data_IF_430329982140
#
_entry.id   IF_430329982140
#
_cell.length_a   1.000
_cell.length_b   1.000
_cell.length_c   1.000
_cell.angle_alpha   90.00
_cell.angle_beta   90.00
_cell.angle_gamma   90.00
#
_symmetry.space_group_name_H-M   'P 1'
#
loop_
_entity.id
_entity.type
_entity.pdbx_description
1 polymer ?
#
# COMPACT_ATOMS: atom_id res chain seq x y z
N UNK A 1 41.03 55.09 -60.63
CA UNK A 1 39.76 54.73 -60.20
C UNK A 1 40.51 54.09 -59.01
N UNK A 2 40.12 54.67 -57.67
CA UNK A 2 40.49 54.43 -56.28
C UNK A 2 39.43 53.74 -55.67
N UNK A 3 39.06 52.31 -55.72
CA UNK A 3 38.47 51.72 -54.73
C UNK A 3 38.54 52.37 -53.05
N UNK A 4 37.50 52.62 -52.91
CA UNK A 4 37.50 52.60 -51.23
C UNK A 4 37.00 51.46 -50.39
N UNK A 5 38.37 50.75 -49.66
CA UNK A 5 38.31 49.57 -48.86
C UNK A 5 37.12 50.40 -48.15
N UNK A 6 35.94 49.90 -47.65
CA UNK A 6 35.34 50.31 -46.39
C UNK A 6 35.39 49.35 -45.10
N UNK A 7 36.05 49.96 -43.78
CA UNK A 7 36.43 49.35 -43.17
C UNK A 7 35.40 48.56 -42.29
N UNK A 8 35.33 47.16 -42.56
CA UNK A 8 33.73 46.90 -41.35
C UNK A 8 34.57 46.40 -39.81
N UNK A 9 36.03 47.15 -39.47
CA UNK A 9 36.52 46.57 -38.35
C UNK A 9 35.32 47.74 -36.90
N UNK A 10 34.42 48.07 -37.36
CA UNK A 10 33.58 49.20 -36.19
C UNK A 10 32.83 47.95 -35.64
N UNK A 11 32.39 46.97 -36.33
CA UNK A 11 30.99 46.76 -36.01
C UNK A 11 31.80 45.04 -35.33
N UNK A 12 32.62 44.86 -35.14
CA UNK A 12 33.30 43.39 -34.47
C UNK A 12 32.99 44.07 -32.85
N UNK A 13 33.56 44.95 -32.72
CA UNK A 13 33.71 45.55 -31.25
C UNK A 13 32.33 46.21 -30.50
N UNK A 14 31.45 46.02 -31.07
CA UNK A 14 30.18 45.98 -30.63
C UNK A 14 29.12 44.88 -30.03
N UNK A 15 30.10 43.68 -31.27
CA UNK A 15 29.19 42.57 -30.89
C UNK A 15 29.94 42.02 -30.09
N UNK A 16 31.23 41.80 -29.75
CA UNK A 16 32.06 41.38 -28.59
C UNK A 16 31.40 42.07 -27.05
N UNK A 17 31.13 43.42 -27.39
CA UNK A 17 30.22 44.01 -25.97
C UNK A 17 28.89 43.24 -25.90
N UNK A 18 28.57 42.92 -26.40
CA UNK A 18 27.04 42.43 -26.49
C UNK A 18 26.89 40.83 -26.20
N UNK A 19 27.65 40.03 -26.80
CA UNK A 19 28.26 39.05 -26.15
C UNK A 19 29.10 38.88 -24.80
N UNK A 20 30.01 39.41 -24.56
CA UNK A 20 29.79 39.73 -23.51
C UNK A 20 28.89 39.75 -21.94
N UNK A 21 28.11 40.68 -22.47
CA UNK A 21 27.17 41.28 -21.75
C UNK A 21 26.05 39.52 -21.17
N UNK A 22 25.41 39.11 -22.68
CA UNK A 22 24.63 38.07 -22.50
C UNK A 22 25.35 37.00 -21.83
N UNK A 23 26.77 36.42 -22.35
CA UNK A 23 27.68 35.50 -21.53
C UNK A 23 27.37 35.64 -20.19
N UNK A 24 27.20 36.80 -19.53
CA UNK A 24 27.20 37.25 -17.95
C UNK A 24 26.09 37.08 -17.46
N UNK A 25 24.93 37.38 -18.19
CA UNK A 25 24.10 36.86 -17.50
C UNK A 25 23.50 35.29 -17.57
N UNK A 26 23.95 34.90 -19.15
CA UNK A 26 23.78 33.32 -18.91
C UNK A 26 24.31 32.23 -17.87
N UNK A 27 25.75 32.95 -17.83
CA UNK A 27 26.30 32.62 -16.55
C UNK A 27 25.45 32.80 -15.12
N UNK A 28 25.00 33.74 -14.91
CA UNK A 28 23.95 33.75 -13.80
C UNK A 28 22.99 33.46 -13.73
N UNK A 29 22.47 32.69 -14.81
CA UNK A 29 21.51 31.94 -14.75
C UNK A 29 21.68 30.32 -14.42
N UNK A 30 23.00 30.34 -14.83
CA UNK A 30 23.08 28.74 -14.92
C UNK A 30 23.21 28.95 -13.58
N UNK A 31 23.93 28.97 -12.63
CA UNK A 31 24.40 29.55 -11.45
C UNK A 31 23.40 29.46 -11.01
N UNK A 32 22.03 30.25 -10.99
CA UNK A 32 20.45 29.94 -10.11
C UNK A 32 20.15 28.52 -9.91
N UNK A 33 20.29 27.96 -11.48
CA UNK A 33 19.89 26.90 -11.79
C UNK A 33 20.47 25.52 -11.36
N UNK A 34 21.83 25.72 -10.87
CA UNK A 34 22.46 25.21 -10.08
C UNK A 34 22.22 24.97 -8.47
N UNK A 35 21.73 26.05 -8.03
CA UNK A 35 21.73 25.89 -6.20
C UNK A 35 19.97 25.51 -6.15
N UNK A 36 19.25 25.99 -7.27
CA UNK A 36 17.72 25.62 -7.56
C UNK A 36 17.68 23.59 -7.41
N UNK A 37 18.68 23.33 -8.38
CA UNK A 37 19.13 21.86 -8.89
C UNK A 37 19.03 21.13 -7.04
N UNK A 38 20.44 21.71 -6.86
CA UNK A 38 20.23 21.37 -5.21
C UNK A 38 19.36 21.23 -4.30
N UNK A 39 18.70 22.30 -4.45
CA UNK A 39 17.59 22.09 -3.28
C UNK A 39 16.56 21.27 -3.72
N UNK A 40 16.12 20.74 -4.97
CA UNK A 40 14.75 20.12 -5.37
C UNK A 40 15.59 18.52 -4.84
N UNK A 41 17.04 18.24 -5.41
CA UNK A 41 17.79 17.28 -5.03
C UNK A 41 17.74 16.52 -3.66
N UNK A 42 17.81 17.79 -2.64
CA UNK A 42 17.38 17.97 -1.43
C UNK A 42 16.40 16.96 -1.05
N UNK A 43 15.11 17.95 -1.63
CA UNK A 43 13.65 17.89 -1.16
C UNK A 43 13.61 16.79 -1.52
N UNK A 44 13.47 15.95 -2.65
CA UNK A 44 13.28 14.32 -3.04
C UNK A 44 13.66 13.51 -2.56
N UNK A 45 15.33 13.70 -1.89
CA UNK A 45 15.72 12.81 -0.61
C UNK A 45 14.87 12.55 0.85
N UNK A 46 14.80 13.87 1.37
CA UNK A 46 13.73 14.52 2.42
C UNK A 46 12.48 13.97 2.46
N UNK A 47 12.00 13.77 1.09
CA UNK A 47 10.49 13.26 1.22
C UNK A 47 11.05 11.39 0.97
N UNK A 48 10.97 11.19 0.33
CA UNK A 48 11.59 9.57 0.12
C UNK A 48 11.91 9.36 1.53
N UNK A 49 12.36 10.07 2.63
CA UNK A 49 12.83 9.44 3.84
C UNK A 49 11.92 9.84 4.84
N UNK A 50 11.19 10.81 4.64
CA UNK A 50 10.07 11.03 5.88
C UNK A 50 8.63 10.18 5.18
N UNK A 51 8.91 9.32 3.89
CA UNK A 51 7.59 8.49 3.57
C UNK A 51 8.24 7.23 3.82
N UNK A 52 9.47 6.60 3.94
CA UNK A 52 10.00 5.37 4.38
C UNK A 52 9.80 5.54 6.21
N UNK A 53 10.13 6.59 6.75
CA UNK A 53 10.20 6.79 7.75
C UNK A 53 8.72 6.43 8.70
N UNK A 54 7.47 7.42 7.97
CA UNK A 54 6.07 7.21 8.56
C UNK A 54 5.58 5.71 7.97
N UNK A 55 6.00 5.53 6.96
CA UNK A 55 5.60 4.14 6.65
C UNK A 55 6.06 3.20 7.64
N UNK A 56 7.24 2.60 8.19
CA UNK A 56 7.72 2.01 8.85
C UNK A 56 6.97 1.90 10.31
N UNK A 57 6.95 3.29 11.04
CA UNK A 57 6.63 3.74 12.06
C UNK A 57 4.91 3.55 11.99
N UNK A 58 3.99 3.60 10.83
CA UNK A 58 3.10 2.86 10.99
C UNK A 58 3.10 1.37 11.27
N UNK A 59 3.49 0.67 10.40
CA UNK A 59 3.35 -0.54 10.26
C UNK A 59 4.11 -0.93 11.98
N UNK A 60 5.17 -0.84 12.45
CA UNK A 60 5.40 -0.41 14.51
C UNK A 60 4.32 -0.73 15.26
N UNK A 61 3.72 0.93 14.65
CA UNK A 61 2.06 1.06 15.65
C UNK A 61 1.40 -0.03 15.37
N UNK A 62 1.11 -0.30 13.77
CA UNK A 62 -0.24 -1.17 13.27
C UNK A 62 0.26 -2.72 14.68
N UNK A 63 1.38 -3.08 14.33
CA UNK A 63 1.94 -4.35 15.08
C UNK A 63 1.64 -4.01 16.86
N UNK A 64 2.60 -3.07 17.04
CA UNK A 64 2.38 -2.75 18.48
C UNK A 64 2.82 -1.72 19.02
N UNK A 65 1.86 -1.49 19.44
CA UNK A 65 1.28 0.21 19.68
C UNK A 65 2.59 0.92 20.73
N UNK A 66 3.38 -0.26 21.88
CA UNK A 66 4.18 -0.09 22.55
C UNK A 66 5.48 -0.22 22.05
N UNK A 67 5.54 -0.83 20.82
CA UNK A 67 6.81 -1.02 20.82
C UNK A 67 7.53 0.63 20.53
N UNK A 68 9.11 0.40 20.76
CA UNK A 68 9.58 1.75 21.09
C UNK A 68 10.03 2.47 19.53
N UNK A 69 9.51 1.77 18.77
CA UNK A 69 9.41 2.83 17.40
C UNK A 69 8.26 3.43 17.21
N UNK A 70 7.02 3.23 17.76
CA UNK A 70 6.01 3.80 18.23
C UNK A 70 5.87 4.87 18.58
N UNK A 71 6.90 5.97 18.52
CA UNK A 71 7.04 6.31 19.27
C UNK A 71 7.26 8.15 18.64
N UNK A 72 7.36 9.53 19.73
CA UNK A 72 7.52 10.64 18.95
C UNK A 72 9.51 10.46 18.50
N UNK A 73 9.78 9.71 19.83
CA UNK A 73 11.26 9.98 19.98
C UNK A 73 11.94 8.60 19.22
N UNK A 74 10.90 7.94 17.96
CA UNK A 74 11.58 6.47 17.10
C UNK A 74 13.15 6.90 16.40
N UNK A 75 13.83 6.32 16.96
CA UNK A 75 15.15 6.15 15.83
C UNK A 75 15.22 5.34 14.92
N UNK A 76 14.36 4.26 14.54
CA UNK A 76 13.89 4.05 13.01
C UNK A 76 13.39 5.17 12.15
N UNK A 77 12.91 6.03 12.43
CA UNK A 77 12.79 7.36 11.38
C UNK A 77 13.89 8.10 11.42
N UNK A 78 14.84 8.23 12.09
CA UNK A 78 16.11 9.37 11.91
C UNK A 78 16.87 8.74 11.20
N UNK A 79 16.85 6.79 11.38
CA UNK A 79 18.06 6.04 10.66
C UNK A 79 17.14 6.04 8.82
N UNK A 80 16.04 5.84 8.72
CA UNK A 80 15.42 5.79 7.37
C UNK A 80 15.64 7.20 6.49
N UNK A 81 15.45 8.29 7.55
CA UNK A 81 15.65 9.55 6.83
C UNK A 81 17.19 9.43 6.54
N UNK A 82 17.93 9.58 6.91
CA UNK A 82 19.42 9.25 6.86
C UNK A 82 19.93 8.28 5.63
N UNK A 83 19.49 7.05 5.22
CA UNK A 83 19.00 6.53 4.81
C UNK A 83 19.15 6.41 3.34
N UNK A 84 17.69 7.56 3.15
CA UNK A 84 17.58 8.28 2.25
C UNK A 84 18.17 9.43 1.22
N UNK A 85 19.10 10.05 2.50
CA UNK A 85 20.13 11.14 1.84
C UNK A 85 21.46 10.37 1.27
N UNK A 86 21.52 11.19 0.01
CA UNK A 86 22.70 10.28 -0.66
C UNK A 86 24.31 10.77 0.08
N UNK A 87 24.13 11.67 1.06
CA UNK A 87 24.94 11.86 1.77
C UNK A 87 25.43 11.35 3.48
N UNK A 88 24.30 10.33 3.57
CA UNK A 88 23.70 10.06 4.55
C UNK A 88 23.51 10.85 5.99
N UNK A 89 23.19 12.11 5.73
CA UNK A 89 22.87 13.27 6.76
C UNK A 89 21.79 13.79 6.55
N UNK A 90 20.71 13.59 7.30
CA UNK A 90 19.45 14.30 7.79
C UNK A 90 18.99 14.75 9.02
N UNK A 91 17.96 15.59 9.23
CA UNK A 91 17.44 15.99 10.34
C UNK A 91 16.05 15.36 10.91
N UNK A 92 15.53 14.81 11.52
CA UNK A 92 13.99 14.22 11.91
C UNK A 92 13.61 15.78 12.42
N UNK A 93 13.12 16.89 11.86
CA UNK A 93 12.40 18.08 12.61
C UNK A 93 11.30 17.79 13.53
N UNK A 94 10.42 16.78 13.09
CA UNK A 94 9.29 16.32 13.92
C UNK A 94 8.33 14.89 13.87
N UNK A 95 8.06 14.14 14.70
CA UNK A 95 7.07 13.43 14.59
C UNK A 95 6.01 14.00 15.49
N UNK A 96 4.90 13.38 14.87
CA UNK A 96 3.74 13.88 15.02
C UNK A 96 2.84 12.47 15.02
N UNK A 97 2.31 11.98 16.55
CA UNK A 97 2.01 10.83 16.33
C UNK A 97 0.70 10.32 17.15
N UNK A 98 -0.43 10.52 16.90
CA UNK A 98 -1.93 10.08 17.08
C UNK A 98 -2.08 9.15 17.25
N UNK A 99 -1.99 8.10 18.34
CA UNK A 99 -2.44 6.63 18.42
C UNK A 99 -4.01 6.65 18.70
N UNK A 100 -4.66 7.66 18.97
CA UNK A 100 -5.90 7.64 18.79
C UNK A 100 -6.96 7.53 17.64
N UNK A 101 -6.11 7.98 16.44
CA UNK A 101 -6.55 8.18 15.06
C UNK A 101 -5.72 7.31 14.21
N UNK A 102 -4.72 7.18 14.54
CA UNK A 102 -4.20 5.85 14.20
C UNK A 102 -3.48 6.37 12.94
N UNK A 103 -2.86 8.08 13.21
CA UNK A 103 -1.61 9.14 11.91
C UNK A 103 -0.33 8.82 12.96
N UNK A 104 0.46 8.53 11.55
CA UNK A 104 1.95 9.46 11.87
C UNK A 104 2.18 10.40 10.59
N UNK A 105 2.33 11.47 10.97
CA UNK A 105 3.59 12.61 10.21
C UNK A 105 5.01 12.53 10.55
N UNK A 106 5.97 12.42 10.12
CA UNK A 106 7.24 12.40 9.65
C UNK A 106 7.70 13.57 9.57
N UNK A 107 8.05 14.54 9.48
CA UNK A 107 8.79 16.21 8.75
C UNK A 107 10.45 15.55 8.92
N UNK A 108 11.20 15.31 7.79
CA UNK A 108 12.40 15.56 7.67
C UNK A 108 12.98 16.98 7.35
N UNK A 109 14.30 17.72 7.46
CA UNK A 109 14.77 18.37 7.08
C UNK A 109 16.57 18.36 6.61
N UNK A 110 16.79 19.21 6.29
CA UNK A 110 17.99 18.77 5.41
C UNK A 110 19.26 19.11 6.93
N UNK A 111 20.57 18.04 6.68
CA UNK A 111 21.41 18.91 7.35
C UNK A 111 22.85 18.61 6.74
N UNK A 112 23.65 19.32 6.57
CA UNK A 112 24.71 19.69 6.37
C UNK A 112 25.67 19.88 7.73
N UNK A 113 26.85 19.69 7.53
CA UNK A 113 28.16 19.81 8.52
C UNK A 113 28.49 21.49 8.41
N UNK A 114 27.95 21.91 9.71
CA UNK A 114 28.60 23.07 9.56
C UNK A 114 27.32 24.46 9.57
N UNK A 115 26.47 23.97 8.87
CA UNK A 115 25.11 24.83 8.94
C UNK A 115 24.38 24.37 9.95
N UNK A 116 23.52 24.92 9.52
CA UNK A 116 22.13 25.07 10.41
C UNK A 116 20.83 24.22 10.18
N UNK A 117 20.48 23.68 11.31
CA UNK A 117 19.73 22.12 10.53
C UNK A 117 18.72 22.54 9.93
N UNK A 118 17.46 21.79 8.94
CA UNK A 118 16.86 22.08 8.09
C UNK A 118 17.38 23.39 7.00
N UNK A 119 18.37 23.33 6.60
CA UNK A 119 19.13 24.13 5.70
C UNK A 119 20.02 23.33 5.11
N UNK A 120 20.17 23.74 3.73
CA UNK A 120 21.11 23.70 2.75
C UNK A 120 22.04 24.85 2.33
N UNK A 121 23.30 24.96 2.11
CA UNK A 121 24.25 26.21 2.03
C UNK A 121 23.87 26.35 0.55
N UNK A 122 23.93 27.52 -0.14
CA UNK A 122 23.60 28.05 -1.20
C UNK A 122 25.04 28.72 -2.05
N UNK A 123 25.55 27.97 -2.90
CA UNK A 123 26.65 28.11 -3.55
C UNK A 123 26.86 30.04 -4.48
N UNK A 124 26.00 29.98 -5.46
CA UNK A 124 25.78 31.17 -6.02
C UNK A 124 24.44 32.76 -5.53
N UNK A 125 23.99 31.84 -4.68
CA UNK A 125 22.86 32.72 -4.27
C UNK A 125 23.77 33.36 -3.08
N UNK A 126 24.62 32.89 -2.50
CA UNK A 126 25.23 33.20 -0.77
C UNK A 126 26.01 34.62 -1.79
N UNK A 127 26.42 34.31 -2.75
CA UNK A 127 27.08 35.53 -3.22
C UNK A 127 26.28 36.92 -3.26
N UNK A 128 25.03 36.54 -3.68
CA UNK A 128 23.72 37.93 -3.70
C UNK A 128 23.20 37.72 -2.33
N UNK A 129 24.13 37.55 -1.14
CA UNK A 129 23.23 37.85 0.02
C UNK A 129 22.88 36.59 0.73
N UNK A 130 22.23 35.55 -0.20
CA UNK A 130 21.06 34.51 0.58
C UNK A 130 21.89 33.23 0.22
N UNK A 131 22.95 32.88 1.69
CA UNK A 131 23.88 31.95 1.76
C UNK A 131 23.01 30.82 2.17
N UNK A 132 22.32 30.45 2.53
CA UNK A 132 21.34 29.13 2.50
C UNK A 132 19.91 29.14 2.71
N UNK A 133 19.18 28.45 2.17
CA UNK A 133 17.11 28.16 2.32
C UNK A 133 17.17 26.89 3.33
N UNK A 134 16.08 27.19 3.97
CA UNK A 134 15.42 25.74 4.26
C UNK A 134 14.58 24.83 3.96
N UNK A 135 15.09 23.76 4.21
CA UNK A 135 14.73 22.26 3.11
C UNK A 135 14.02 20.92 4.13
N UNK A 136 12.72 21.02 3.94
CA UNK A 136 12.21 20.29 4.48
C UNK A 136 11.32 19.35 3.64
N UNK A 137 10.93 18.04 4.16
CA UNK A 137 9.89 17.52 3.25
C UNK A 137 8.76 16.60 4.49
N UNK A 138 7.73 16.56 4.44
CA UNK A 138 6.90 15.66 5.44
C UNK A 138 5.59 14.90 4.56
N UNK A 139 5.58 14.15 5.06
CA UNK A 139 5.14 12.42 5.19
C UNK A 139 4.28 12.32 6.29
N UNK A 140 2.62 11.87 5.83
CA UNK A 140 1.72 11.49 6.64
C UNK A 140 0.96 9.99 6.70
N UNK A 141 0.95 9.28 7.10
CA UNK A 141 0.74 7.40 7.34
C UNK A 141 -0.92 7.67 7.82
N UNK A 142 -1.42 6.85 7.35
CA UNK A 142 -2.58 6.18 8.31
C UNK A 142 -2.41 4.75 8.63
N UNK A 143 -3.30 3.73 9.69
CA UNK A 143 -3.17 2.64 9.50
C UNK A 143 -4.52 2.04 10.59
N UNK A 144 -4.77 0.92 9.97
CA UNK A 144 -5.80 0.45 10.48
C UNK A 144 -6.39 -0.99 9.88
N UNK A 145 -7.48 -2.01 10.59
CA UNK A 145 -8.15 -2.82 9.81
C UNK A 145 -9.45 -1.79 9.01
N UNK A 146 -9.55 -2.69 7.91
CA UNK A 146 -11.08 -2.35 7.22
C UNK A 146 -12.02 -2.64 8.12
N UNK A 147 -13.13 -2.12 8.10
CA UNK A 147 -14.35 -2.26 8.37
C UNK A 147 -15.95 -2.17 7.76
N UNK A 148 -15.46 -1.34 6.67
CA UNK A 148 -16.96 -1.38 5.36
C UNK A 148 -15.62 -1.33 4.49
N UNK A 149 -16.52 -1.81 3.23
CA UNK A 149 -15.86 -1.14 1.94
C UNK A 149 -16.45 -2.42 0.79
N UNK A 150 -16.69 -2.09 -0.34
CA UNK A 150 -16.84 -3.06 -1.28
C UNK A 150 -15.58 -4.00 -1.51
N UNK A 151 -16.02 -4.95 -1.74
CA UNK A 151 -15.03 -6.42 -1.86
C UNK A 151 -15.20 -6.48 -3.98
N UNK A 152 -14.05 -7.33 -4.49
CA UNK A 152 -13.76 -7.64 -5.35
C UNK A 152 -14.22 -8.87 -5.83
N UNK A 153 -14.73 -9.43 -4.48
CA UNK A 153 -14.96 -11.09 -5.33
C UNK A 153 -15.91 -11.45 -3.76
N UNK A 154 -17.11 -11.73 -3.55
CA UNK A 154 -18.14 -12.15 -2.97
C UNK A 154 -18.01 -13.92 -1.97
N UNK A 155 -17.02 -13.81 -1.67
CA UNK A 155 -16.12 -14.63 -1.10
C UNK A 155 -15.61 -13.98 0.84
N UNK A 156 -16.94 -14.81 1.77
CA UNK A 156 -15.90 -14.66 3.10
C UNK A 156 -15.05 -15.96 3.93
N UNK A 157 -14.72 -15.90 4.27
CA UNK A 157 -13.79 -17.04 5.09
C UNK A 157 -14.48 -17.02 6.81
N UNK A 158 -14.40 -18.64 7.01
CA UNK A 158 -14.30 -18.82 8.09
C UNK A 158 -13.45 -18.60 9.07
N UNK A 159 -13.45 -17.52 10.34
CA UNK A 159 -12.52 -17.46 11.25
C UNK A 159 -11.50 -18.73 11.51
N UNK A 160 -12.24 -20.13 11.75
CA UNK A 160 -11.46 -21.36 11.71
C UNK A 160 -10.45 -21.62 10.60
N UNK A 161 -10.73 -20.71 9.33
CA UNK A 161 -9.46 -21.08 8.39
C UNK A 161 -8.39 -20.05 8.66
N UNK A 162 -8.60 -18.86 9.22
CA UNK A 162 -7.61 -17.80 9.34
C UNK A 162 -6.79 -17.69 10.67
N UNK A 163 -7.58 -17.82 11.65
CA UNK A 163 -6.83 -18.36 13.18
C UNK A 163 -5.47 -18.93 12.76
N UNK A 164 -4.28 -18.14 13.59
CA UNK A 164 -2.76 -18.86 13.30
C UNK A 164 -2.38 -18.87 11.82
N UNK A 165 -3.29 -18.69 10.79
CA UNK A 165 -2.57 -18.84 9.71
C UNK A 165 -2.35 -17.61 8.90
N UNK A 166 -2.72 -16.62 9.40
CA UNK A 166 -1.87 -15.05 8.65
C UNK A 166 -0.24 -15.50 8.74
N UNK A 167 -0.05 -14.60 7.54
CA UNK A 167 1.67 -14.62 7.53
C UNK A 167 2.05 -16.07 7.05
N UNK A 168 1.55 -17.53 7.37
CA UNK A 168 1.58 -18.68 7.31
C UNK A 168 1.66 -19.01 6.07
N UNK A 169 2.09 -20.63 5.56
CA UNK A 169 1.94 -21.05 3.90
C UNK A 169 0.94 -20.80 3.34
N UNK A 170 0.78 -21.20 2.17
CA UNK A 170 -0.46 -21.67 1.36
C UNK A 170 -1.27 -22.92 1.54
N UNK A 171 -2.15 -22.70 1.49
CA UNK A 171 -3.41 -23.58 1.77
C UNK A 171 -4.26 -23.59 0.45
N UNK A 172 -4.90 -24.66 0.78
CA UNK A 172 -6.29 -24.96 0.12
C UNK A 172 -7.58 -24.59 1.20
N UNK A 173 -8.11 -24.17 0.92
CA UNK A 173 -9.60 -23.45 1.47
C UNK A 173 -10.75 -24.06 0.50
N UNK A 174 -11.39 -25.41 0.85
CA UNK A 174 -12.41 -25.57 0.54
C UNK A 174 -13.94 -25.34 1.00
N UNK A 175 -14.53 -25.75 0.04
CA UNK A 175 -16.31 -25.09 0.18
C UNK A 175 -17.06 -26.56 1.21
N UNK A 176 -17.58 -25.77 2.22
CA UNK A 176 -18.82 -26.86 2.90
C UNK A 176 -18.69 -28.13 3.01
N UNK A 177 -17.77 -28.66 3.47
CA UNK A 177 -17.94 -29.64 4.39
C UNK A 177 -18.23 -29.45 5.27
N UNK A 178 -18.93 -30.37 5.82
CA UNK A 178 -18.83 -30.84 7.48
C UNK A 178 -18.28 -31.14 8.45
N UNK A 179 -16.86 -31.28 7.91
CA UNK A 179 -15.81 -31.79 8.44
C UNK A 179 -14.86 -30.60 8.51
N UNK A 180 -15.11 -30.10 7.73
CA UNK A 180 -13.79 -28.28 7.03
C UNK A 180 -13.55 -28.03 9.23
N UNK A 181 -14.61 -27.74 9.59
CA UNK A 181 -14.08 -26.94 11.10
C UNK A 181 -15.02 -27.56 12.38
N UNK A 182 -14.51 -29.08 12.18
CA UNK A 182 -15.66 -30.30 13.13
C UNK A 182 -15.11 -29.85 13.96
N UNK A 183 -14.29 -29.38 14.67
CA UNK A 183 -13.63 -29.35 16.14
C UNK A 183 -13.09 -27.19 16.29
N UNK A 184 -13.91 -26.36 15.34
CA UNK A 184 -13.48 -25.17 15.50
C UNK A 184 -14.38 -24.61 16.86
N UNK A 185 -14.12 -24.09 18.04
CA UNK A 185 -14.63 -23.56 19.01
C UNK A 185 -14.66 -22.08 19.13
N UNK A 186 -14.21 -21.07 18.01
CA UNK A 186 -13.83 -19.72 17.75
C UNK A 186 -14.82 -18.76 17.87
N UNK A 187 -16.72 -19.45 17.30
CA UNK A 187 -17.84 -18.87 17.63
C UNK A 187 -17.70 -17.73 18.91
N UNK A 188 -18.86 -17.01 18.96
CA UNK A 188 -19.26 -16.43 19.73
C UNK A 188 -19.86 -17.55 21.43
N UNK A 189 -18.90 -17.07 22.72
CA UNK A 189 -19.21 -17.78 23.75
C UNK A 189 -18.79 -19.37 23.43
N UNK A 190 -17.83 -19.76 22.46
CA UNK A 190 -17.31 -21.14 21.93
C UNK A 190 -17.93 -21.77 20.96
N UNK A 191 -18.71 -21.52 20.71
CA UNK A 191 -19.86 -22.03 19.44
C UNK A 191 -18.85 -22.87 18.51
N UNK A 192 -19.25 -23.72 17.96
CA UNK A 192 -18.25 -24.19 16.80
C UNK A 192 -18.68 -23.31 15.63
N UNK A 193 -17.92 -22.93 14.52
CA UNK A 193 -18.39 -22.42 13.32
C UNK A 193 -18.51 -23.11 11.89
N UNK A 194 -19.09 -23.07 11.40
CA UNK A 194 -19.74 -23.82 10.28
C UNK A 194 -19.14 -23.30 9.36
N UNK A 195 -18.58 -24.54 8.82
CA UNK A 195 -18.41 -24.13 6.79
C UNK A 195 -16.96 -23.61 6.91
N UNK A 196 -16.29 -24.01 5.76
CA UNK A 196 -14.57 -23.15 5.37
C UNK A 196 -15.24 -21.90 4.68
N UNK A 197 -16.21 -21.62 3.89
CA UNK A 197 -16.18 -20.20 3.65
C UNK A 197 -17.64 -20.23 3.04
N UNK A 198 -17.83 -19.30 2.28
CA UNK A 198 -19.62 -18.58 2.39
C UNK A 198 -19.41 -17.13 1.00
N UNK A 199 -20.43 -17.68 0.39
CA UNK A 199 -20.64 -16.59 -1.26
C UNK A 199 -21.39 -15.20 -0.01
N UNK A 200 -21.12 -14.10 -0.21
CA UNK A 200 -22.15 -12.73 0.17
C UNK A 200 -22.80 -12.25 -0.50
N UNK A 201 -23.88 -11.25 -0.37
CA UNK A 201 -24.62 -10.25 -1.42
C UNK A 201 -23.22 -9.65 -2.72
N UNK A 202 -23.46 -10.09 -3.57
CA UNK A 202 -23.00 -8.83 -4.57
C UNK A 202 -24.16 -8.18 -4.85
N UNK A 203 -23.06 -6.53 -5.33
CA UNK A 203 -23.99 -5.61 -5.83
C UNK A 203 -24.37 -6.08 -7.08
N UNK A 204 -25.20 -5.67 -7.28
CA UNK A 204 -26.16 -5.58 -9.08
C UNK A 204 -25.23 -5.07 -9.90
N UNK A 205 -24.87 -6.14 -10.81
CA UNK A 205 -24.35 -5.93 -12.26
C UNK A 205 -22.51 -6.27 -11.71
N UNK A 206 -22.13 -6.32 -10.23
CA UNK A 206 -20.68 -6.61 -10.33
C UNK A 206 -20.46 -8.04 -9.46
N UNK A 207 -19.38 -8.09 -9.32
CA UNK A 207 -18.67 -9.69 -8.88
C UNK A 207 -18.90 -9.54 -7.31
N UNK A 208 -18.25 -8.43 -6.97
CA UNK A 208 -18.31 -8.31 -5.24
C UNK A 208 -19.33 -7.49 -5.00
N UNK A 209 -19.43 -7.28 -3.61
CA UNK A 209 -20.32 -6.21 -2.88
C UNK A 209 -19.75 -5.73 -1.29
N UNK A 210 -20.97 -4.55 -0.97
CA UNK A 210 -20.44 -3.70 -0.23
C UNK A 210 -20.41 -4.67 1.28
N UNK A 211 -19.58 -4.63 1.61
CA UNK A 211 -19.56 -5.54 3.19
C UNK A 211 -19.34 -4.27 4.68
N UNK A 212 -19.92 -4.52 5.55
CA UNK A 212 -19.90 -3.56 6.39
C UNK A 212 -19.70 -4.72 8.21
N UNK A 213 -18.64 -4.62 8.67
CA UNK A 213 -18.79 -5.42 9.79
C UNK A 213 -19.86 -4.99 11.08
N UNK A 214 -20.11 -3.49 11.10
CA UNK A 214 -21.14 -3.32 11.83
C UNK A 214 -22.39 -4.18 11.73
N UNK A 215 -22.90 -4.85 10.70
CA UNK A 215 -24.43 -5.73 10.29
C UNK A 215 -23.90 -7.01 9.95
N UNK A 216 -24.95 -7.70 10.29
CA UNK A 216 -24.93 -9.42 9.93
C UNK A 216 -24.92 -9.03 7.93
N UNK A 217 -24.14 -9.96 7.48
CA UNK A 217 -24.34 -9.46 6.14
C UNK A 217 -25.14 -11.11 5.20
N UNK A 218 -25.83 -10.75 4.38
CA UNK A 218 -26.68 -12.21 4.20
C UNK A 218 -26.11 -12.78 3.16
N UNK A 219 -25.84 -14.00 3.04
CA UNK A 219 -25.83 -14.98 1.87
C UNK A 219 -25.89 -15.19 0.92
N UNK A 220 -25.64 -14.86 -0.16
CA UNK A 220 -25.93 -14.77 -2.01
C UNK A 220 -26.24 -15.97 -2.35
N UNK A 221 -25.99 -17.09 -2.01
CA UNK A 221 -25.86 -18.72 -3.39
C UNK A 221 -25.64 -19.32 -2.10
N UNK A 222 -26.08 -21.14 -2.85
CA UNK A 222 -26.72 -21.56 -2.12
C UNK A 222 -25.74 -23.17 -2.51
N UNK A 223 -25.15 -23.02 -3.47
CA UNK A 223 -24.07 -24.24 -4.40
C UNK A 223 -22.67 -23.46 -4.07
N UNK A 224 -22.31 -24.66 -4.67
CA UNK A 224 -20.20 -24.63 -5.22
C UNK A 224 -20.42 -24.00 -6.31
N UNK A 225 -21.04 -23.82 -6.96
CA UNK A 225 -21.23 -22.84 -8.53
C UNK A 225 -20.26 -21.33 -8.00
N UNK A 226 -19.35 -21.36 -8.94
CA UNK A 226 -18.85 -19.70 -9.01
C UNK A 226 -20.15 -18.76 -9.00
N UNK A 227 -19.55 -17.41 -8.13
CA UNK A 227 -20.51 -16.44 -8.29
C UNK A 227 -20.64 -15.59 -9.73
N UNK A 228 -21.70 -15.32 -9.89
CA UNK A 228 -22.08 -14.83 -11.03
C UNK A 228 -21.39 -13.41 -11.02
N UNK A 229 -21.35 -12.78 -12.53
CA UNK A 229 -20.77 -11.56 -12.70
C UNK A 229 -18.95 -11.47 -12.62
N UNK A 230 -18.46 -12.91 -12.36
CA UNK A 230 -17.22 -12.97 -11.61
C UNK A 230 -16.04 -13.44 -12.94
N UNK A 231 -16.59 -13.77 -13.90
CA UNK A 231 -15.71 -14.06 -15.38
C UNK A 231 -14.23 -13.31 -15.24
N UNK A 232 -14.69 -11.58 -15.26
CA UNK A 232 -13.85 -10.44 -16.15
C UNK A 232 -12.89 -10.42 -14.50
N UNK A 233 -13.25 -10.74 -13.42
CA UNK A 233 -12.41 -10.97 -12.02
C UNK A 233 -11.63 -11.70 -12.42
N UNK A 234 -11.42 -13.09 -12.17
CA UNK A 234 -11.26 -14.51 -12.04
C UNK A 234 -10.52 -14.24 -13.56
N UNK A 235 -10.38 -13.91 -14.65
CA UNK A 235 -9.76 -13.83 -15.96
C UNK A 235 -8.31 -12.66 -15.68
N UNK A 236 -8.64 -11.75 -14.99
CA UNK A 236 -7.59 -10.42 -14.82
C UNK A 236 -6.98 -11.57 -13.57
N UNK A 237 -7.15 -12.27 -12.60
CA UNK A 237 -6.64 -12.83 -11.81
C UNK A 237 -6.09 -13.71 -12.26
N UNK A 238 -6.24 -14.47 -13.40
CA UNK A 238 -5.46 -15.75 -14.09
C UNK A 238 -4.48 -14.54 -15.24
N UNK A 239 -4.57 -13.82 -15.38
CA UNK A 239 -3.60 -13.15 -16.23
C UNK A 239 -2.45 -12.37 -15.41
N UNK A 240 -2.81 -11.69 -13.98
CA UNK A 240 -1.59 -11.29 -13.07
C UNK A 240 -0.75 -12.42 -12.85
N UNK A 241 -1.31 -13.45 -12.26
CA UNK A 241 -0.74 -14.72 -11.68
C UNK A 241 0.10 -15.48 -12.76
N UNK A 242 -0.39 -15.40 -14.65
CA UNK A 242 0.42 -15.72 -15.74
C UNK A 242 1.69 -14.86 -15.81
N UNK A 243 1.61 -13.48 -15.39
CA UNK A 243 2.62 -12.82 -15.18
C UNK A 243 3.64 -12.59 -14.46
N UNK A 244 3.04 -13.57 -13.67
CA UNK A 244 4.39 -13.55 -12.21
C UNK A 244 3.77 -12.22 -10.89
N UNK A 245 2.74 -11.81 -11.53
CA UNK A 245 2.29 -10.65 -10.64
C UNK A 245 1.45 -11.16 -9.16
N UNK A 246 1.59 -10.80 -8.30
CA UNK A 246 0.92 -11.38 -6.82
C UNK A 246 -0.47 -10.71 -7.31
N UNK A 247 -1.95 -11.20 -7.05
CA UNK A 247 -2.88 -10.70 -6.74
C UNK A 247 -3.48 -11.27 -5.13
N UNK A 248 -3.47 -10.16 -4.40
CA UNK A 248 -4.04 -9.84 -3.31
C UNK A 248 -5.54 -8.93 -3.26
N UNK A 249 -6.26 -9.58 -2.05
CA UNK A 249 -7.83 -9.45 -2.35
C UNK A 249 -8.48 -9.29 -0.70
N UNK A 250 -8.98 -8.16 -0.23
CA UNK A 250 -9.55 -8.12 0.79
C UNK A 250 -11.13 -8.98 0.49
N UNK A 251 -11.12 -9.91 1.82
CA UNK A 251 -11.89 -10.92 2.15
C UNK A 251 -12.86 -10.61 3.60
N UNK A 252 -13.56 -10.68 3.47
CA UNK A 252 -14.24 -10.81 5.04
C UNK A 252 -14.22 -12.14 5.55
N UNK A 253 -14.14 -11.87 6.94
CA UNK A 253 -14.05 -13.36 7.88
C UNK A 253 -15.58 -13.63 8.66
N UNK A 254 -15.93 -14.44 8.91
CA UNK A 254 -17.15 -14.35 9.87
C UNK A 254 -16.87 -15.71 10.90
N UNK A 255 -17.42 -15.44 12.17
CA UNK A 255 -17.13 -16.22 13.10
C UNK A 255 -18.68 -16.79 13.98
N UNK A 256 -19.63 -16.41 13.26
CA UNK A 256 -21.10 -16.99 13.07
C UNK A 256 -21.57 -17.10 12.09
N UNK A 257 -22.89 -18.35 11.91
CA UNK A 257 -23.55 -18.02 10.57
C UNK A 257 -24.58 -19.15 10.70
N UNK A 258 -26.00 -18.18 10.53
CA UNK A 258 -27.52 -18.47 10.94
C UNK A 258 -27.91 -18.79 9.74
N UNK A 259 -28.94 -19.96 9.34
CA UNK A 259 -30.23 -20.22 8.58
C UNK A 259 -28.68 -20.77 7.64
N UNK A 260 -29.47 -21.05 6.09
CA UNK A 260 -29.06 -22.13 5.43
C UNK A 260 -29.43 -21.89 3.89
N UNK A 261 -28.79 -22.12 2.82
CA UNK A 261 -28.40 -21.06 1.16
C UNK A 261 -28.62 -19.46 1.49
N UNK A 262 -29.54 -19.54 0.49
CA UNK A 262 -30.12 -17.70 0.32
C UNK A 262 -30.68 -16.69 1.61
N UNK A 263 -30.68 -17.83 2.43
CA UNK A 263 -31.27 -17.22 3.55
C UNK A 263 -30.33 -17.32 5.34
N UNK A 264 -28.69 -17.52 4.57
CA UNK A 264 -28.04 -17.32 5.39
C UNK A 264 -27.78 -16.38 6.27
N UNK A 265 -27.46 -16.24 6.93
CA UNK A 265 -26.79 -15.01 7.78
C UNK A 265 -25.23 -15.03 8.65
N UNK A 266 -24.36 -13.73 8.20
CA UNK A 266 -23.14 -14.46 8.54
C UNK A 266 -22.96 -12.93 9.72
N UNK A 267 -22.02 -13.05 10.77
CA UNK A 267 -21.61 -12.59 11.22
C UNK A 267 -20.29 -12.36 11.41
N UNK A 268 -20.03 -10.99 10.79
CA UNK A 268 -18.36 -10.34 9.98
C UNK A 268 -18.03 -9.95 11.41
N UNK A 269 -16.36 -10.27 11.19
CA UNK A 269 -15.68 -9.70 12.01
C UNK A 269 -13.99 -9.26 11.82
N UNK A 270 -14.26 -9.19 10.46
CA UNK A 270 -12.61 -9.17 10.70
C UNK A 270 -12.98 -8.97 8.53
N UNK A 271 -11.84 -7.86 8.13
CA UNK A 271 -11.17 -8.60 6.85
C UNK A 271 -9.88 -8.88 6.66
N UNK A 272 -9.65 -10.22 6.16
CA UNK A 272 -8.11 -10.15 6.01
C UNK A 272 -7.97 -10.37 4.46
N UNK A 273 -6.35 -9.71 4.02
CA UNK A 273 -5.90 -9.91 2.58
C UNK A 273 -5.57 -11.35 2.30
N UNK A 274 -6.02 -12.20 1.24
CA UNK A 274 -5.79 -13.47 0.75
C UNK A 274 -5.13 -13.36 -0.58
N UNK A 275 -3.54 -13.94 -0.62
CA UNK A 275 -2.82 -13.63 -1.76
C UNK A 275 -3.07 -14.83 -2.41
N UNK A 276 -4.23 -14.81 -3.60
CA UNK A 276 -4.63 -15.65 -4.24
C UNK A 276 -3.59 -16.34 -4.96
N UNK A 277 -3.57 -17.61 -5.17
CA UNK A 277 -2.52 -18.55 -6.51
C UNK A 277 -3.53 -19.77 -6.86
N UNK A 278 -4.36 -19.67 -6.97
CA UNK A 278 -5.24 -20.83 -7.94
C UNK A 278 -7.19 -20.94 -7.56
N UNK A 279 -7.68 -21.46 -7.66
CA UNK A 279 -9.02 -21.91 -8.02
C UNK A 279 -9.60 -22.54 -8.48
N UNK A 280 -10.68 -23.38 -7.89
CA UNK A 280 -11.72 -23.99 -8.64
C UNK A 280 -13.11 -24.00 -8.06
N UNK A 281 -13.41 -23.57 -8.92
CA UNK A 281 -15.21 -23.25 -8.44
C UNK A 281 -16.16 -24.03 -9.49
N UNK A 282 -17.13 -24.51 -9.27
CA UNK A 282 -17.96 -24.98 -10.48
C UNK A 282 -18.73 -24.08 -11.13
N UNK A 283 -19.79 -24.67 -12.05
CA UNK A 283 -20.54 -23.95 -13.02
C UNK A 283 -20.18 -23.93 -14.40
N UNK A 284 -21.41 -23.10 -15.26
CA UNK A 284 -21.19 -23.64 -16.81
C UNK A 284 -19.89 -22.77 -17.48
N UNK A 285 -19.33 -21.60 -16.70
CA UNK A 285 -18.51 -21.04 -17.30
C UNK A 285 -17.09 -21.75 -16.51
N UNK A 286 -16.26 -22.61 -17.00
CA UNK A 286 -14.92 -23.39 -16.71
C UNK A 286 -13.86 -21.94 -16.30
N UNK A 287 -14.02 -21.73 -15.30
CA UNK A 287 -13.02 -20.11 -15.14
C UNK A 287 -11.72 -21.19 -15.09
N UNK A 288 -10.70 -20.52 -16.03
CA UNK A 288 -9.56 -21.22 -15.54
C UNK A 288 -8.97 -21.08 -14.37
N UNK A 289 -8.73 -22.44 -14.10
CA UNK A 289 -7.65 -22.80 -12.46
C UNK A 289 -5.92 -22.28 -13.42
N UNK A 290 -5.52 -21.50 -11.96
CA UNK A 290 -4.27 -21.16 -12.14
C UNK A 290 -3.21 -21.13 -10.78
N UNK A 291 -2.64 -21.87 -10.79
CA UNK A 291 -1.70 -22.18 -9.86
C UNK A 291 0.34 -21.75 -10.55
N UNK A 292 0.44 -21.32 -9.04
CA UNK A 292 1.82 -21.68 -8.92
C UNK A 292 2.61 -22.84 -8.61
N UNK A 293 2.80 -23.60 -9.64
CA UNK A 293 3.20 -24.77 -9.28
C UNK A 293 4.40 -24.93 -8.30
N UNK A 294 4.94 -24.09 -7.98
CA UNK A 294 6.75 -24.12 -6.77
C UNK A 294 5.39 -23.76 -5.32
N UNK A 295 4.64 -23.31 -5.24
CA UNK A 295 4.29 -22.85 -4.72
C UNK A 295 2.94 -23.18 -3.39
N UNK A 296 2.38 -24.12 -4.53
CA UNK A 296 1.23 -25.15 -4.47
C UNK A 296 0.77 -26.53 -4.71
N UNK A 297 2.29 -26.76 -4.57
CA UNK A 297 2.45 -28.08 -4.80
C UNK A 297 1.96 -29.34 -3.41
N UNK A 298 0.47 -30.02 -3.76
CA UNK A 298 0.25 -30.65 -3.21
C UNK A 298 -1.23 -30.23 -2.91
N UNK A 299 -1.15 -28.68 -2.96
CA UNK A 299 -2.61 -28.13 -2.83
C UNK A 299 -3.50 -28.15 -4.02
N UNK A 300 -3.22 -28.76 -4.77
CA UNK A 300 -4.42 -28.96 -6.20
C UNK A 300 -5.30 -29.55 -6.25
N UNK A 301 -6.16 -28.57 -6.26
CA UNK A 301 -8.01 -29.22 -6.38
C UNK A 301 -8.58 -29.89 -7.43
N UNK A 302 -8.84 -31.00 -7.31
CA UNK A 302 -9.12 -31.89 -8.32
C UNK A 302 -10.12 -32.68 -8.15
N UNK A 303 -11.01 -33.32 -9.76
CA UNK A 303 -12.24 -33.71 -9.28
C UNK A 303 -13.34 -32.94 -9.09
N UNK A 304 -14.33 -33.30 -7.80
CA UNK A 304 -15.22 -32.52 -7.15
C UNK A 304 -14.75 -31.68 -6.30
N UNK A 305 -13.43 -31.40 -5.93
CA UNK A 305 -12.65 -29.97 -5.30
C UNK A 305 -13.51 -29.21 -5.70
N UNK A 306 -13.92 -27.87 -4.83
CA UNK A 306 -14.54 -26.67 -4.84
C UNK A 306 -13.67 -25.66 -4.12
N UNK A 307 -12.41 -24.76 -4.41
CA UNK A 307 -12.23 -24.24 -3.32
C UNK A 307 -11.26 -22.70 -4.08
N UNK A 308 -10.42 -22.43 -3.14
CA UNK A 308 -9.46 -21.39 -3.43
C UNK A 308 -8.08 -21.47 -2.70
N UNK A 309 -7.09 -21.48 -3.24
CA UNK A 309 -5.54 -21.58 -3.24
C UNK A 309 -5.00 -20.69 -3.02
N UNK A 310 -4.14 -19.95 -1.79
CA UNK A 310 -3.54 -19.39 -1.51
C UNK A 310 -2.76 -18.77 -0.20
N UNK A 311 -2.57 -17.62 0.48
CA UNK A 311 -2.24 -17.63 1.25
C UNK A 311 -3.06 -16.01 2.35
N UNK A 312 -2.86 -15.79 3.42
CA UNK A 312 -3.39 -14.84 4.18
C UNK A 312 -1.90 -13.92 4.68
N UNK A 313 -2.11 -13.00 4.20
CA UNK A 313 -1.39 -11.85 4.37
C UNK A 313 -1.62 -10.96 5.13
N UNK A 314 -0.31 -10.36 6.20
CA UNK A 314 -0.91 -8.84 7.56
C UNK A 314 -1.03 -7.57 6.44
N UNK A 315 -0.20 -7.31 5.85
CA UNK A 315 0.09 -6.02 5.65
C UNK A 315 -0.22 -5.93 3.50
N UNK A 316 -1.24 -5.25 3.60
CA UNK A 316 -1.27 -4.54 2.46
C UNK A 316 -1.80 -3.06 2.17
N UNK A 317 -1.13 -2.52 0.99
CA UNK A 317 -1.51 -1.36 0.53
C UNK A 317 -2.91 -1.31 -0.43
N UNK A 318 -4.18 -0.26 -0.26
CA UNK A 318 -4.89 -0.87 -0.82
C UNK A 318 -5.18 0.66 -1.64
N UNK A 319 -5.90 0.10 -2.35
CA UNK A 319 -6.38 1.13 -3.34
C UNK A 319 -7.56 1.72 -2.29
N UNK A 320 -7.98 2.92 -2.57
CA UNK A 320 -9.31 3.77 -2.04
C UNK A 320 -10.56 2.88 -2.00
N UNK A 321 -10.97 3.04 -0.55
CA UNK A 321 -12.68 2.97 -0.73
C UNK A 321 -13.14 1.82 0.08
N UNK A 322 -11.88 1.82 1.42
CA UNK A 322 -12.19 1.06 2.62
C UNK A 322 -12.53 2.10 3.84
N UNK A 323 -13.21 1.98 4.64
CA UNK A 323 -13.18 2.75 5.95
C UNK A 323 -12.15 1.59 7.05
N UNK A 324 -11.03 2.59 7.71
CA UNK A 324 -10.39 2.10 8.41
C UNK A 324 -10.73 2.04 10.23
N UNK A 325 -10.93 1.09 10.67
CA UNK A 325 -10.93 0.94 12.43
C UNK A 325 -9.88 0.62 13.09
N UNK A 326 -9.90 0.30 13.95
CA UNK A 326 -9.09 -0.20 15.34
C UNK A 326 -8.22 -1.54 13.85
N UNK A 327 -7.34 -1.91 14.92
CA UNK A 327 -6.37 -3.46 14.15
C UNK A 327 -6.74 -4.14 14.77
N UNK A 328 -7.43 -5.23 13.89
CA UNK A 328 -7.59 -6.20 14.51
C UNK A 328 -6.82 -7.51 14.09
N UNK A 329 -7.03 -8.01 15.73
CA UNK A 329 -5.61 -9.47 15.81
C UNK A 329 -5.56 -10.37 14.33
N UNK A 330 -6.90 -11.00 14.20
CA UNK A 330 -7.20 -11.49 12.96
C UNK A 330 -7.35 -11.14 11.83
N UNK A 331 -7.42 -9.55 11.53
CA UNK A 331 -8.15 -8.80 10.14
C UNK A 331 -6.32 -8.45 9.47
N UNK A 332 -6.82 -8.26 8.25
CA UNK A 332 -5.53 -6.98 7.45
C UNK A 332 -5.26 -5.79 8.13
N UNK A 333 -3.91 -5.58 7.95
CA UNK A 333 -3.68 -3.94 8.49
C UNK A 333 -2.92 -3.51 6.81
N UNK A 334 -4.07 -1.96 7.14
CA UNK A 334 -3.74 -1.04 5.59
C UNK A 334 -3.00 -0.51 6.71
N UNK A 335 -2.08 0.13 5.65
CA UNK A 335 -0.83 1.23 5.97
C UNK A 335 -1.14 2.16 4.69
N UNK A 336 -1.36 3.47 4.80
CA UNK A 336 -1.62 3.94 3.82
C UNK A 336 -0.78 5.56 4.05
N UNK A 337 -0.39 6.07 2.63
CA UNK A 337 -0.06 7.27 2.60
C UNK A 337 -1.51 8.22 2.41
N UNK A 338 -1.53 9.74 3.68
CA UNK A 338 -2.70 10.36 3.29
C UNK A 338 -2.49 11.88 2.92
N UNK A 339 -0.95 12.26 2.77
CA UNK A 339 -0.30 13.21 1.62
C UNK A 339 1.26 13.15 1.49
#
# INVERSE_FOLDING_TARGET
MRRLRASSDGERGGIAVIVAFLMVMMLGFAALAIDAAKLYSERAQLQNGSDAAALMMAQKCAKNDTDTNCSTTSPLAADLANKNAIDGLSNVKSIALDKTNRTVTVTAGAKETGASANSVSLFFAGILGIPSAEVNASSSVRWGSPVEGTTIFPLAFSICQVSGMVDGAAQLLQNHSADANADCPLGPAGKTVPGGFAWTVQNSGQCGGLVNLAINQSGSDTGNDGPSNCDAVLNKWASELGAGRPVIVLLPVYDDATGTGSGASYHLTSFVAFSVQGWAFSGSDKLPMVYNASATSGLECKGNCRGIIGKFVKYVSLADGYKLGPVSPNGATVVEMTS
#
